data_IF_470503771330
#
_entry.id   IF_470503771330
#
_cell.length_a   1.000
_cell.length_b   1.000
_cell.length_c   1.000
_cell.angle_alpha   90.00
_cell.angle_beta   90.00
_cell.angle_gamma   90.00
#
_symmetry.space_group_name_H-M   'P 1'
#
loop_
_entity.id
_entity.type
_entity.pdbx_description
1 polymer ?
#
# COMPACT_ATOMS: atom_id res chain seq x y z
N UNK A 1 -13.03 14.55 4.32
CA UNK A 1 -11.94 14.91 5.33
C UNK A 1 -10.94 14.00 6.18
N UNK A 2 -12.04 12.91 6.58
CA UNK A 2 -11.55 11.68 7.58
C UNK A 2 -10.19 11.03 6.43
N UNK A 3 -11.07 10.46 5.85
CA UNK A 3 -9.92 9.81 4.39
C UNK A 3 -8.84 10.02 4.28
N UNK A 4 -8.45 11.71 4.09
CA UNK A 4 -7.12 11.83 3.75
C UNK A 4 -6.44 12.22 4.92
N UNK A 5 -6.89 12.15 6.06
CA UNK A 5 -6.28 12.80 7.45
C UNK A 5 -5.32 10.69 7.98
N UNK A 6 -6.79 10.12 7.67
CA UNK A 6 -5.74 8.65 7.42
C UNK A 6 -5.00 8.02 5.98
N UNK A 7 -4.84 8.14 5.24
CA UNK A 7 -4.22 8.78 4.09
C UNK A 7 -2.44 8.78 4.59
N UNK A 8 -2.68 10.09 5.27
CA UNK A 8 -1.40 10.72 5.37
C UNK A 8 -0.82 10.29 6.88
N UNK A 9 -1.82 10.08 7.98
CA UNK A 9 -0.98 9.07 8.92
C UNK A 9 -0.48 7.76 8.85
N UNK A 10 -1.52 7.14 7.51
CA UNK A 10 -0.66 6.00 7.33
C UNK A 10 0.49 5.80 6.77
N UNK A 11 0.77 7.09 5.43
CA UNK A 11 1.96 6.99 4.82
C UNK A 11 3.07 7.28 6.04
N UNK A 12 2.62 8.55 6.91
CA UNK A 12 3.99 8.96 7.90
C UNK A 12 3.87 7.39 8.76
N UNK A 13 3.47 7.11 8.81
CA UNK A 13 3.78 5.75 10.28
C UNK A 13 4.09 4.25 9.13
N UNK A 14 3.68 4.33 8.10
CA UNK A 14 4.55 3.15 7.16
C UNK A 14 6.17 3.53 6.27
N UNK A 15 6.19 5.02 6.12
CA UNK A 15 7.57 4.73 5.95
C UNK A 15 8.58 4.74 6.78
N UNK A 16 8.65 5.21 8.24
CA UNK A 16 9.64 4.40 8.61
C UNK A 16 9.62 2.74 9.06
N UNK A 17 8.23 2.67 9.27
CA UNK A 17 8.66 1.12 9.64
C UNK A 17 8.61 -0.18 8.60
N UNK A 18 8.20 0.38 6.98
CA UNK A 18 8.30 -0.01 5.97
C UNK A 18 10.02 -0.21 5.77
N UNK A 19 10.95 0.65 5.52
CA UNK A 19 12.06 0.98 6.07
C UNK A 19 12.67 0.04 6.66
N UNK A 20 12.43 -0.17 7.95
CA UNK A 20 12.84 -0.79 9.14
C UNK A 20 12.74 -2.22 8.58
N UNK A 21 11.39 -3.24 8.45
CA UNK A 21 10.97 -3.81 7.66
C UNK A 21 11.89 -4.45 6.48
N UNK A 22 11.90 -3.84 6.13
CA UNK A 22 13.03 -4.15 4.05
C UNK A 22 14.55 -4.28 4.59
N UNK A 23 15.04 -3.05 5.79
CA UNK A 23 16.87 -3.90 6.12
C UNK A 23 16.66 -4.59 6.88
N UNK A 24 15.95 -5.21 7.83
CA UNK A 24 15.88 -6.47 8.11
C UNK A 24 15.35 -8.00 7.30
N UNK A 25 14.25 -7.93 6.78
CA UNK A 25 13.61 -8.88 5.97
C UNK A 25 14.30 -8.48 4.67
N UNK A 26 14.70 -7.68 4.13
CA UNK A 26 15.18 -7.71 3.01
C UNK A 26 14.22 -8.10 1.95
N UNK A 27 14.13 -8.78 0.17
CA UNK A 27 12.99 -9.20 -0.32
C UNK A 27 11.74 -10.33 0.32
N UNK A 28 11.63 -10.46 1.57
CA UNK A 28 10.63 -10.81 2.02
C UNK A 28 9.59 -10.12 3.27
N UNK A 29 10.87 -9.18 3.35
CA UNK A 29 10.08 -8.11 4.11
C UNK A 29 9.32 -7.40 3.20
N UNK A 30 9.89 -7.17 2.28
CA UNK A 30 9.29 -6.26 1.42
C UNK A 30 7.68 -6.86 0.42
N UNK A 31 7.93 -7.99 0.43
CA UNK A 31 7.14 -8.87 -0.41
C UNK A 31 5.69 -9.07 0.44
N UNK A 32 6.39 -8.96 1.59
CA UNK A 32 5.03 -9.86 2.61
C UNK A 32 4.33 -9.14 3.96
N UNK A 33 5.48 -8.54 4.41
CA UNK A 33 5.59 -7.72 5.71
C UNK A 33 4.87 -6.16 5.37
N UNK A 34 5.36 -5.03 4.36
CA UNK A 34 5.38 -4.37 3.88
C UNK A 34 4.06 -3.97 3.57
N UNK A 35 3.63 -4.77 2.75
CA UNK A 35 1.77 -4.82 2.23
C UNK A 35 0.75 -4.80 3.62
N UNK A 36 1.10 -5.95 4.35
CA UNK A 36 0.12 -6.44 5.43
C UNK A 36 0.24 -5.41 6.08
N UNK A 37 1.53 -4.68 6.59
CA UNK A 37 1.35 -3.25 7.34
C UNK A 37 0.63 -2.30 6.75
N UNK A 38 0.91 -2.03 5.81
CA UNK A 38 -0.04 -0.77 4.96
C UNK A 38 -1.09 -0.49 4.37
N UNK A 39 -1.83 -2.17 3.97
CA UNK A 39 -3.57 -2.48 4.39
C UNK A 39 -3.84 -2.77 4.88
N UNK A 40 -2.72 -2.72 6.69
CA UNK A 40 -3.66 -2.43 8.05
C UNK A 40 -4.34 -1.19 8.18
N UNK A 41 -2.74 -0.68 8.39
CA UNK A 41 -2.69 0.90 8.69
C UNK A 41 -3.93 2.18 7.62
N UNK A 42 -3.96 1.84 6.44
CA UNK A 42 -4.62 2.42 5.73
C UNK A 42 -6.31 1.90 5.82
N UNK A 43 -6.60 0.96 6.24
CA UNK A 43 -7.95 0.47 6.34
C UNK A 43 -8.33 1.13 7.41
N UNK A 44 -7.74 0.18 8.92
CA UNK A 44 -8.32 0.33 10.03
C UNK A 44 -7.70 2.01 10.51
N UNK A 45 -7.09 2.62 9.92
CA UNK A 45 -7.40 4.41 9.97
C UNK A 45 -8.30 4.47 9.40
N UNK A 46 -8.87 4.31 8.24
CA UNK A 46 -10.17 4.81 7.95
C UNK A 46 -11.48 4.55 8.51
N UNK A 47 -11.07 3.27 8.23
CA UNK A 47 -12.53 2.68 9.77
C UNK A 47 -12.63 3.22 10.82
N UNK A 48 -11.64 3.59 11.61
CA UNK A 48 -11.31 4.12 13.06
C UNK A 48 -11.66 5.07 12.94
N UNK A 49 -11.33 6.28 12.27
CA UNK A 49 -11.75 7.46 11.57
C UNK A 49 -12.80 8.13 10.91
N UNK A 50 -13.88 6.81 10.45
CA UNK A 50 -14.71 7.29 9.55
C UNK A 50 -14.38 7.88 8.25
N UNK A 51 -13.45 7.68 7.96
CA UNK A 51 -12.84 7.86 7.07
C UNK A 51 -13.41 7.13 5.33
N UNK A 52 -12.88 7.31 4.84
CA UNK A 52 -13.32 6.79 2.70
C UNK A 52 -12.10 5.94 2.56
N UNK A 53 -12.18 4.61 2.61
CA UNK A 53 -11.31 3.75 2.27
C UNK A 53 -10.65 4.09 1.06
N UNK A 54 -11.36 4.35 -0.03
CA UNK A 54 -10.54 4.40 -1.56
C UNK A 54 -9.83 6.00 -1.08
N UNK A 55 -10.20 7.11 -0.89
CA UNK A 55 -10.09 8.05 -0.79
C UNK A 55 -8.33 8.15 0.18
N UNK A 56 -8.60 7.17 1.42
CA UNK A 56 -7.21 7.24 2.14
C UNK A 56 -5.99 6.07 1.27
N UNK A 57 -6.70 5.28 0.47
CA UNK A 57 -5.23 4.52 -0.19
C UNK A 57 -5.10 5.40 -1.22
N UNK A 58 -6.34 6.69 -2.21
CA UNK A 58 -5.57 7.36 -2.77
C UNK A 58 -4.70 7.97 -2.76
N UNK A 59 -4.94 8.83 -1.25
CA UNK A 59 -3.51 9.45 -0.49
C UNK A 59 -2.46 9.08 -0.21
N UNK A 60 -2.77 7.63 0.15
CA UNK A 60 -1.34 6.99 0.45
C UNK A 60 -0.59 6.57 -0.54
N UNK A 61 -1.31 6.12 -1.84
CA UNK A 61 -0.11 6.12 -2.92
C UNK A 61 0.13 7.28 -4.13
N UNK A 62 -0.61 8.18 -3.61
CA UNK A 62 -0.30 10.27 -4.07
C UNK A 62 0.77 10.31 -3.36
N UNK A 63 1.70 10.16 -2.17
CA UNK A 63 2.58 10.18 -1.28
C UNK A 63 3.63 9.16 -1.74
N UNK A 64 3.32 7.77 -1.98
CA UNK A 64 4.24 7.27 -2.56
C UNK A 64 4.72 7.68 -4.04
N UNK A 65 3.70 7.65 -4.39
CA UNK A 65 4.01 8.03 -5.90
C UNK A 65 4.96 9.45 -6.58
N UNK A 66 4.38 10.31 -5.51
CA UNK A 66 5.69 11.54 -5.44
C UNK A 66 6.95 11.60 -4.88
N UNK A 67 7.03 10.28 -3.94
CA UNK A 67 8.37 9.99 -3.42
C UNK A 67 8.81 9.24 -4.28
N UNK A 68 8.31 7.96 -5.54
CA UNK A 68 9.43 7.32 -6.47
C UNK A 68 9.35 8.60 -7.77
N UNK A 69 8.69 9.51 -8.14
CA UNK A 69 8.96 10.28 -8.60
C UNK A 69 10.36 11.23 -8.41
N UNK A 70 10.60 11.68 -7.06
CA UNK A 70 11.33 12.23 -6.62
C UNK A 70 12.84 11.51 -6.80
N UNK A 71 12.30 10.31 -6.54
CA UNK A 71 13.82 8.88 -6.35
C UNK A 71 14.10 8.63 -7.67
N UNK A 72 13.23 8.57 -8.64
CA UNK A 72 13.97 7.81 -9.85
C UNK A 72 14.00 9.00 -11.40
N UNK A 73 12.68 10.09 -11.27
CA UNK A 73 12.56 10.95 -11.75
C UNK A 73 11.50 10.49 -13.09
N UNK A 74 11.30 9.05 -13.16
CA UNK A 74 9.78 8.48 -13.91
C UNK A 74 8.58 9.21 -13.27
N UNK A 75 7.94 9.18 -14.26
CA UNK A 75 6.42 9.40 -14.13
C UNK A 75 5.25 7.97 -14.20
N UNK A 76 6.26 6.86 -14.89
CA UNK A 76 5.85 6.19 -14.85
C UNK A 76 5.51 5.43 -13.64
N UNK A 77 6.78 5.05 -12.64
CA UNK A 77 6.62 4.50 -11.05
C UNK A 77 5.52 5.36 -10.27
N UNK A 78 5.44 6.59 -10.30
CA UNK A 78 4.63 7.21 -9.49
C UNK A 78 3.40 7.37 -9.78
N UNK A 79 2.91 6.69 -11.52
CA UNK A 79 1.23 6.42 -11.94
C UNK A 79 1.06 4.59 -11.44
N UNK A 80 2.53 3.65 -11.64
CA UNK A 80 1.88 2.54 -11.31
C UNK A 80 2.32 2.13 -9.58
N UNK A 81 2.47 3.34 -8.64
CA UNK A 81 2.29 3.64 -7.37
C UNK A 81 0.97 4.15 -6.95
N UNK A 82 0.09 4.89 -7.74
CA UNK A 82 -0.98 5.46 -7.64
C UNK A 82 -1.87 4.52 -7.67
N UNK A 83 -1.73 4.20 -8.83
CA UNK A 83 -2.43 3.14 -9.45
C UNK A 83 -2.95 1.94 -8.84
N UNK A 84 -2.13 1.21 -7.96
CA UNK A 84 -1.83 0.22 -7.38
C UNK A 84 -2.96 0.47 -6.10
N UNK A 85 -2.63 1.69 -5.48
CA UNK A 85 -2.88 1.73 -4.22
C UNK A 85 -4.50 1.80 -4.51
N UNK A 86 -5.00 2.84 -5.61
CA UNK A 86 -6.03 3.03 -5.83
C UNK A 86 -6.77 1.24 -5.71
N UNK A 87 -6.38 0.77 -6.82
CA UNK A 87 -6.79 -0.53 -6.96
C UNK A 87 -6.90 -0.99 -5.86
N UNK A 88 -5.74 -1.34 -4.93
CA UNK A 88 -6.03 -1.90 -3.54
C UNK A 88 -7.19 -1.70 -3.11
N UNK A 89 -7.48 -0.06 -2.96
CA UNK A 89 -8.38 0.83 -2.11
C UNK A 89 -9.73 -0.03 -2.74
N UNK A 90 -9.99 0.01 -3.92
CA UNK A 90 -11.34 -0.51 -4.19
C UNK A 90 -11.49 -2.34 -4.06
N UNK A 91 -9.98 -2.74 -4.50
CA UNK A 91 -10.61 -4.26 -3.57
C UNK A 91 -10.78 -4.55 -2.25
N UNK A 92 -10.35 -3.77 -1.16
CA UNK A 92 -10.28 -3.41 -0.07
C UNK A 92 -11.95 -3.36 0.46
N UNK A 93 -12.57 -2.36 -0.61
CA UNK A 93 -14.22 -2.21 -0.25
C UNK A 93 -14.67 -3.57 -0.99
N UNK A 94 -14.34 -4.13 -2.23
CA UNK A 94 -15.06 -5.31 -2.31
C UNK A 94 -14.88 -6.08 -1.46
N UNK A 95 -13.78 -6.64 -0.63
CA UNK A 95 -13.69 -7.55 -0.45
C UNK A 95 -14.34 -7.67 1.33
N UNK A 96 -14.47 -6.39 1.90
CA UNK A 96 -14.97 -6.27 3.08
C UNK A 96 -16.84 -6.29 2.73
N UNK A 97 -17.15 -5.69 1.75
CA UNK A 97 -18.96 -6.30 1.45
C UNK A 97 -19.00 -7.93 1.29
N UNK A 98 -18.24 -8.82 1.34
CA UNK A 98 -18.36 -10.29 1.28
C UNK A 98 -18.08 -10.43 2.75
N UNK A 99 -17.04 -10.08 3.29
CA UNK A 99 -16.93 -10.60 4.68
C UNK A 99 -16.91 -9.52 5.98
N UNK A 100 -17.78 -10.38 7.13
CA UNK A 100 -18.30 -9.62 8.04
C UNK A 100 -16.90 -8.93 8.62
N UNK A 101 -15.71 -9.10 8.76
CA UNK A 101 -14.54 -8.64 9.21
C UNK A 101 -13.67 -7.65 8.55
N UNK A 102 -13.71 -6.78 9.04
CA UNK A 102 -12.75 -6.15 8.08
C UNK A 102 -11.26 -6.60 7.64
N UNK A 103 -10.36 -6.78 8.73
CA UNK A 103 -9.08 -8.37 8.97
C UNK A 103 -9.17 -9.11 7.89
N UNK A 104 -10.28 -9.52 7.71
CA UNK A 104 -10.34 -10.43 6.35
C UNK A 104 -10.05 -9.81 5.04
N UNK A 105 -10.76 -8.73 4.60
CA UNK A 105 -10.54 -7.79 3.60
C UNK A 105 -8.44 -7.43 3.74
N UNK A 106 -8.87 -7.06 4.73
CA UNK A 106 -7.14 -6.40 4.97
C UNK A 106 -6.47 -7.82 4.41
N UNK A 107 -6.45 -8.96 5.57
CA UNK A 107 -5.56 -9.94 4.42
C UNK A 107 -5.89 -9.95 3.30
N UNK A 108 -6.85 -10.12 2.67
CA UNK A 108 -7.00 -10.06 1.10
C UNK A 108 -6.29 -9.45 -0.10
N UNK A 109 -6.49 -8.51 0.49
CA UNK A 109 -5.28 -7.16 -0.39
C UNK A 109 -4.31 -7.47 -0.20
N UNK A 110 -4.08 -7.44 1.34
CA UNK A 110 -2.36 -7.54 1.48
C UNK A 110 -1.59 -8.99 0.64
N UNK A 111 -2.42 -10.18 0.75
CA UNK A 111 -1.92 -10.74 -0.30
C UNK A 111 -1.81 -10.36 -1.65
N UNK A 112 -2.60 -9.86 -2.37
CA UNK A 112 -2.98 -9.33 -4.16
C UNK A 112 -1.61 -8.01 -3.81
N UNK A 113 -1.27 -7.24 -3.08
CA UNK A 113 -0.29 -6.40 -2.95
C UNK A 113 0.57 -6.82 -2.73
N UNK A 114 0.79 -8.37 -1.69
CA UNK A 114 2.44 -9.09 -1.66
C UNK A 114 2.70 -9.42 -3.41
N UNK A 115 1.59 -10.03 -3.65
CA UNK A 115 1.93 -10.39 -5.56
C UNK A 115 2.24 -9.82 -6.41
N UNK A 116 1.54 -8.45 -6.31
CA UNK A 116 2.35 -7.12 -6.84
C UNK A 116 3.43 -6.93 -6.51
N UNK A 117 3.86 -6.83 -5.37
CA UNK A 117 4.94 -6.60 -4.98
C UNK A 117 6.08 -7.75 -5.85
N UNK A 118 5.96 -8.99 -5.34
CA UNK A 118 6.46 -10.25 -6.38
C UNK A 118 6.81 -10.12 -7.56
N UNK A 119 5.85 -9.21 -8.46
CA UNK A 119 5.73 -9.23 -9.62
C UNK A 119 6.77 -8.08 -10.14
N UNK A 120 6.41 -6.89 -9.88
CA UNK A 120 7.16 -5.90 -9.93
C UNK A 120 8.70 -6.17 -9.58
N UNK A 121 9.26 -6.98 -8.42
CA UNK A 121 10.42 -7.13 -8.17
C UNK A 121 10.56 -8.05 -8.83
N UNK A 122 10.24 -9.29 -9.83
CA UNK A 122 10.49 -9.81 -11.07
C UNK A 122 10.72 -9.04 -12.30
N UNK A 123 9.99 -8.18 -12.58
CA UNK A 123 9.97 -7.51 -13.95
C UNK A 123 11.38 -6.58 -13.96
N UNK A 124 11.45 -5.62 -12.64
CA UNK A 124 12.19 -4.74 -12.46
C UNK A 124 13.66 -4.91 -11.70
N UNK A 125 14.04 -5.85 -11.01
CA UNK A 125 15.36 -6.38 -10.89
C UNK A 125 16.19 -7.33 -11.47
N UNK A 126 15.11 -8.26 -12.42
CA UNK A 126 15.96 -8.98 -13.39
C UNK A 126 16.96 -8.35 -14.56
N UNK A 127 16.86 -7.05 -15.20
CA UNK A 127 17.75 -6.51 -15.67
C UNK A 127 19.28 -6.62 -14.94
N UNK A 128 19.94 -6.18 -14.05
CA UNK A 128 20.75 -6.09 -13.22
C UNK A 128 21.71 -7.37 -13.01
N UNK A 129 21.94 -8.40 -13.86
CA UNK A 129 22.09 -9.38 -14.20
C UNK A 129 23.47 -9.70 -15.07
#
# INVERSE_FOLDING_TARGET
MNGILAGVIAAAISWPVNSWITERGGCWGLVFWVPLLEETLKTGLARQLGGELVLAHAVFGLIEGLYELQRDRRIGSAVIALGGHLFFGVMTGILWSFFPYWSLAVLGVAFLHSVWNWIILKLFTKGSG
#
